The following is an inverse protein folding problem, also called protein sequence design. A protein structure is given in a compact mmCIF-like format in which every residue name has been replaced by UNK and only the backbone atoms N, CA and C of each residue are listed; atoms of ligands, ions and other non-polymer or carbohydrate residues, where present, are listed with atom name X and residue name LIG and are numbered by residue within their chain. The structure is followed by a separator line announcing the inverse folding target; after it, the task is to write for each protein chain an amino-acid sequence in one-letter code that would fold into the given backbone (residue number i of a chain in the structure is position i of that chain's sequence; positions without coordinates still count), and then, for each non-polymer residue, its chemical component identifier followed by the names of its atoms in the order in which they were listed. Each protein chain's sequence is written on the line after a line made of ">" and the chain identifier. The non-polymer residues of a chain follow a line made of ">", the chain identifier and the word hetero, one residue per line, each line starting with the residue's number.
data_IF_666738597381
#
_entry.id   IF_666738597381
#
_cell.length_a   1.000
_cell.length_b   1.000
_cell.length_c   1.000
_cell.angle_alpha   90.00
_cell.angle_beta   90.00
_cell.angle_gamma   90.00
#
_symmetry.space_group_name_H-M   'P 1'
#
loop_
_entity.id
_entity.type
_entity.pdbx_description
1 polymer ?
#
# COMPACT_ATOMS: atom_id res chain seq x y z
N UNK A 1 -30.37 -16.90 19.70
CA UNK A 1 -29.51 -15.92 18.96
C UNK A 1 -29.66 -14.78 20.10
N UNK A 2 -28.11 -13.90 20.56
CA UNK A 2 -28.40 -13.43 21.53
C UNK A 2 -27.81 -11.85 20.59
N UNK A 3 -28.60 -10.85 20.63
CA UNK A 3 -28.58 -9.73 20.14
C UNK A 3 -28.55 -8.75 20.98
N UNK A 4 -27.54 -7.58 20.66
CA UNK A 4 -26.68 -6.52 21.18
C UNK A 4 -25.30 -6.17 20.74
N UNK A 5 -24.75 -5.16 20.83
CA UNK A 5 -23.49 -4.80 20.62
C UNK A 5 -22.25 -5.32 21.72
N UNK A 6 -21.19 -5.79 21.15
CA UNK A 6 -20.40 -6.23 22.28
C UNK A 6 -19.56 -5.30 23.01
N UNK A 7 -19.26 -5.12 23.89
CA UNK A 7 -18.87 -4.19 24.68
C UNK A 7 -17.02 -4.17 25.02
N UNK A 8 -16.84 -5.56 25.47
CA UNK A 8 -15.96 -5.97 26.42
C UNK A 8 -15.86 -7.39 25.91
N UNK A 9 -14.47 -8.13 26.31
CA UNK A 9 -13.87 -9.46 26.19
C UNK A 9 -13.90 -9.44 27.43
N UNK A 10 -14.62 -11.10 28.16
CA UNK A 10 -14.13 -11.46 29.13
C UNK A 10 -13.17 -12.56 29.52
N UNK A 11 -11.91 -12.26 29.79
CA UNK A 11 -10.54 -12.79 29.79
C UNK A 11 -10.38 -13.17 31.60
N UNK A 12 -9.94 -14.82 31.68
CA UNK A 12 -9.64 -15.42 32.89
C UNK A 12 -8.57 -16.13 32.27
N UNK A 13 -7.12 -15.80 33.30
CA UNK A 13 -6.10 -16.32 32.44
C UNK A 13 -6.12 -16.66 31.54
N UNK A 14 -5.61 -15.10 30.79
CA UNK A 14 -5.61 -15.30 29.40
C UNK A 14 -5.95 -16.34 28.33
N UNK A 15 -7.08 -16.49 28.99
CA UNK A 15 -8.24 -17.55 27.96
C UNK A 15 -9.32 -16.25 27.72
N UNK A 16 -10.62 -16.50 26.70
CA UNK A 16 -11.24 -15.89 26.73
C UNK A 16 -12.89 -16.84 26.92
N UNK A 17 -13.63 -16.48 28.09
CA UNK A 17 -14.43 -17.08 28.43
C UNK A 17 -15.95 -16.15 28.64
N UNK A 18 -15.87 -15.34 27.88
CA UNK A 18 -17.08 -14.57 27.79
C UNK A 18 -16.95 -13.51 26.71
N UNK A 19 -17.76 -12.63 26.66
CA UNK A 19 -18.06 -11.78 26.21
C UNK A 19 -19.15 -11.00 26.85
N UNK A 20 -19.50 -9.49 26.84
CA UNK A 20 -19.97 -8.64 27.45
C UNK A 20 -20.93 -7.41 26.72
N UNK A 21 -22.19 -8.02 26.85
CA UNK A 21 -22.72 -6.59 25.83
C UNK A 21 -23.10 -5.57 26.46
N UNK A 22 -23.61 -5.04 25.53
CA UNK A 22 -23.58 -2.98 25.96
C UNK A 22 -24.57 -2.86 26.91
N UNK A 23 -25.38 -3.83 27.47
CA UNK A 23 -26.45 -3.89 28.31
C UNK A 23 -25.94 -4.45 29.37
N UNK A 24 -25.03 -4.98 29.65
CA UNK A 24 -23.98 -5.44 30.39
C UNK A 24 -24.43 -6.85 30.57
N UNK A 25 -25.20 -7.72 29.65
CA UNK A 25 -24.94 -9.15 29.83
C UNK A 25 -23.77 -9.66 29.54
N UNK A 26 -23.48 -11.03 30.07
CA UNK A 26 -22.40 -11.56 29.67
C UNK A 26 -22.91 -13.00 29.19
N UNK A 27 -22.39 -13.44 27.95
CA UNK A 27 -22.71 -14.47 27.24
C UNK A 27 -21.15 -15.33 27.14
N UNK A 28 -21.29 -16.58 28.10
CA UNK A 28 -20.09 -17.33 27.88
C UNK A 28 -19.72 -17.46 26.92
N UNK A 29 -18.75 -17.91 26.17
CA UNK A 29 -17.40 -18.30 25.07
C UNK A 29 -16.20 -18.36 25.07
N UNK A 30 -15.94 -19.59 24.32
CA UNK A 30 -14.46 -20.04 24.17
C UNK A 30 -13.41 -19.03 23.14
N UNK A 31 -14.30 -19.01 22.15
CA UNK A 31 -14.14 -18.04 20.91
C UNK A 31 -14.96 -17.28 19.95
N UNK A 32 -14.47 -16.09 19.48
CA UNK A 32 -14.98 -15.13 19.12
C UNK A 32 -14.75 -14.85 17.61
N UNK A 33 -15.80 -15.41 16.86
CA UNK A 33 -15.77 -14.95 14.88
C UNK A 33 -16.37 -13.45 14.94
N UNK A 34 -15.46 -12.43 14.44
CA UNK A 34 -15.78 -11.25 14.21
C UNK A 34 -15.26 -10.92 12.73
N UNK A 35 -16.43 -10.26 12.12
CA UNK A 35 -16.01 -9.38 10.92
C UNK A 35 -15.79 -8.32 10.87
N UNK A 36 -14.39 -7.54 10.92
CA UNK A 36 -14.46 -6.29 11.35
C UNK A 36 -14.33 -5.21 10.09
N UNK A 37 -14.81 -4.20 10.10
CA UNK A 37 -14.56 -2.94 8.52
C UNK A 37 -12.94 -2.83 8.63
N UNK A 38 -12.73 -2.80 7.44
CA UNK A 38 -11.17 -2.89 7.43
C UNK A 38 -11.09 -1.67 7.44
N UNK A 39 -9.71 -1.04 7.67
CA UNK A 39 -9.69 0.56 7.64
C UNK A 39 -7.93 0.57 7.01
N UNK A 40 -7.61 1.54 5.71
CA UNK A 40 -6.83 2.02 4.79
C UNK A 40 -5.87 2.19 6.04
N UNK A 41 -4.84 1.55 6.34
CA UNK A 41 -3.64 3.07 7.05
C UNK A 41 -2.66 3.72 5.90
N UNK A 42 -3.56 4.83 5.30
CA UNK A 42 -2.91 5.52 4.09
C UNK A 42 -2.52 6.64 4.55
N UNK A 43 -2.50 7.15 5.55
CA UNK A 43 -2.71 8.81 6.07
C UNK A 43 -1.21 9.19 5.48
N UNK A 44 -0.05 8.37 5.26
CA UNK A 44 0.69 8.80 4.62
C UNK A 44 1.07 9.25 3.03
N UNK A 45 -0.21 8.64 2.49
CA UNK A 45 -0.04 9.39 1.26
C UNK A 45 -0.82 10.07 0.88
N UNK A 46 -1.29 10.71 2.09
CA UNK A 46 -2.20 12.24 1.65
C UNK A 46 -1.69 13.73 1.28
N UNK A 47 -0.20 13.22 1.12
CA UNK A 47 0.79 14.74 0.66
C UNK A 47 0.80 14.55 -0.68
N UNK A 48 0.52 13.07 -1.49
CA UNK A 48 0.45 12.86 -3.03
C UNK A 48 -0.71 12.55 -3.62
N UNK A 49 -1.78 13.34 -2.56
CA UNK A 49 -3.03 12.92 -3.24
C UNK A 49 -4.11 11.75 -2.73
N UNK A 50 -3.61 11.09 -2.48
CA UNK A 50 -4.23 9.62 -2.76
C UNK A 50 -4.89 9.96 -1.07
N UNK A 51 -6.13 9.20 -1.02
CA UNK A 51 -6.99 9.24 0.19
C UNK A 51 -7.64 8.18 0.05
N UNK A 52 -8.13 7.22 1.12
CA UNK A 52 -9.28 6.61 1.02
C UNK A 52 -10.80 6.67 0.69
N UNK A 53 -10.99 5.37 0.13
CA UNK A 53 -12.43 5.88 -0.24
C UNK A 53 -13.06 4.16 0.48
N UNK A 54 -14.34 4.37 0.38
CA UNK A 54 -15.20 3.36 0.60
C UNK A 54 -15.09 2.23 -0.68
N UNK A 55 -14.71 1.14 0.07
CA UNK A 55 -14.98 0.04 -0.75
C UNK A 55 -16.01 -0.67 -1.87
N UNK A 56 -16.35 -0.94 -2.75
CA UNK A 56 -17.97 -1.01 -3.52
C UNK A 56 -18.73 -2.15 -2.90
N UNK A 57 -17.67 -3.44 -2.25
CA UNK A 57 -18.19 -4.59 -1.58
C UNK A 57 -18.63 -4.01 0.09
N UNK A 58 -18.47 -2.98 0.48
CA UNK A 58 -18.79 -2.54 1.75
C UNK A 58 -17.85 -3.31 2.73
N UNK A 59 -17.04 -4.06 2.76
CA UNK A 59 -15.61 -4.75 3.48
C UNK A 59 -15.06 -3.32 4.05
N UNK A 60 -14.82 -2.21 3.51
CA UNK A 60 -13.57 -1.15 4.18
C UNK A 60 -13.38 -0.17 3.57
N UNK A 61 -11.94 0.13 3.68
CA UNK A 61 -11.55 1.50 2.98
C UNK A 61 -10.44 0.96 2.27
N UNK A 62 -10.49 1.49 0.88
CA UNK A 62 -9.07 0.88 0.30
C UNK A 62 -8.43 2.08 -0.74
N UNK A 63 -7.77 2.24 -1.21
CA UNK A 63 -6.82 3.60 -1.83
C UNK A 63 -7.03 3.13 -3.71
N UNK A 64 -8.12 3.54 -4.05
CA UNK A 64 -8.28 3.50 -5.74
C UNK A 64 -7.15 3.34 -6.18
N UNK A 65 -7.25 1.98 -7.01
CA UNK A 65 -6.07 1.48 -8.42
C UNK A 65 -6.58 0.98 -9.58
N UNK A 66 -5.96 1.18 -10.50
CA UNK A 66 -6.45 0.22 -11.67
C UNK A 66 -6.05 -1.63 -11.32
N UNK A 67 -6.65 -2.52 -12.21
CA UNK A 67 -6.22 -3.80 -12.35
C UNK A 67 -4.80 -4.43 -11.78
N UNK A 68 -3.46 -3.43 -11.93
CA UNK A 68 -2.07 -3.78 -12.02
C UNK A 68 -1.77 -2.94 -10.55
N UNK A 69 -2.81 -2.50 -10.21
CA UNK A 69 -2.37 -1.85 -8.40
C UNK A 69 -1.55 -0.18 -8.52
N UNK A 70 -2.23 0.39 -10.51
CA UNK A 70 -1.48 2.25 -10.27
C UNK A 70 -2.28 2.70 -9.89
N UNK A 71 -1.90 3.69 -9.21
CA UNK A 71 -2.94 4.64 -8.70
C UNK A 71 -3.05 5.90 -9.50
N UNK A 72 -3.70 6.87 -9.40
CA UNK A 72 -3.94 8.60 -9.94
C UNK A 72 -2.86 8.91 -9.53
N UNK A 73 -1.89 8.91 -8.53
CA UNK A 73 -0.26 9.56 -8.49
C UNK A 73 0.57 8.93 -8.97
N UNK A 74 1.35 9.64 -9.77
CA UNK A 74 2.37 8.93 -10.83
C UNK A 74 3.52 8.56 -9.82
N UNK A 75 3.71 7.15 -10.45
CA UNK A 75 4.48 6.47 -9.92
C UNK A 75 4.44 5.53 -8.16
N UNK A 76 3.26 5.55 -7.98
CA UNK A 76 2.24 5.13 -6.99
C UNK A 76 1.68 3.69 -7.49
N UNK A 77 2.30 2.83 -6.66
CA UNK A 77 1.29 1.64 -7.23
C UNK A 77 0.96 0.64 -5.35
N UNK A 78 -0.20 0.76 -5.55
CA UNK A 78 -0.91 -0.25 -4.46
C UNK A 78 -1.37 -1.81 -4.57
N UNK A 79 -0.74 -2.44 -3.61
CA UNK A 79 -1.66 -3.86 -3.34
C UNK A 79 -1.41 -4.58 -2.29
N UNK A 80 -2.82 -5.55 -2.43
CA UNK A 80 -3.21 -6.63 -1.07
C UNK A 80 -4.29 -5.77 -0.44
N UNK A 81 -4.04 -6.45 0.66
CA UNK A 81 -5.48 -5.30 1.33
C UNK A 81 -5.83 -3.71 1.55
N UNK A 82 -4.63 -3.41 0.79
CA UNK A 82 -4.81 -1.60 0.92
C UNK A 82 -5.39 -1.20 -0.73
N UNK A 83 -5.61 -2.23 -1.10
CA UNK A 83 -6.32 -1.85 -2.89
C UNK A 83 -7.49 -2.16 -3.09
N UNK A 84 -7.49 -3.98 -2.25
CA UNK A 84 -8.75 -4.62 -1.75
C UNK A 84 -9.08 -4.93 -0.40
N UNK A 85 -9.94 -4.85 0.55
CA UNK A 85 -9.97 -4.96 1.65
C UNK A 85 -10.16 -6.51 1.74
N UNK A 86 -11.05 -7.47 1.05
CA UNK A 86 -11.40 -8.70 1.23
C UNK A 86 -9.87 -9.71 0.47
N UNK A 87 -8.69 -8.98 -0.25
CA UNK A 87 -7.80 -9.97 -0.67
C UNK A 87 -7.48 -10.80 0.56
N UNK A 88 -7.25 -12.37 -0.30
CA UNK A 88 -6.54 -12.93 1.03
C UNK A 88 -5.22 -13.27 0.43
N UNK A 89 -4.76 -14.34 1.40
CA UNK A 89 -3.40 -14.02 1.12
C UNK A 89 -2.43 -14.54 -0.23
N UNK A 90 -3.12 -15.49 -0.57
CA UNK A 90 -2.90 -15.92 -2.17
C UNK A 90 -3.05 -14.59 -2.52
N UNK A 91 -4.03 -14.30 -3.25
CA UNK A 91 -4.35 -12.53 -3.91
C UNK A 91 -3.27 -11.86 -3.65
N UNK A 92 -3.31 -11.76 -2.28
CA UNK A 92 -2.47 -10.27 -1.93
C UNK A 92 -0.96 -10.82 -2.43
N UNK A 93 -0.58 -11.74 -2.77
CA UNK A 93 0.66 -11.67 -3.22
C UNK A 93 0.92 -12.14 -4.57
N UNK A 94 -0.46 -12.41 -4.81
CA UNK A 94 -0.25 -12.11 -6.88
C UNK A 94 -0.07 -10.85 -6.90
N UNK A 95 -1.04 -9.84 -6.40
CA UNK A 95 -1.47 -8.49 -7.07
C UNK A 95 0.29 -7.96 -6.26
N UNK A 96 0.72 -8.07 -4.96
CA UNK A 96 2.14 -7.76 -4.92
C UNK A 96 3.12 -8.10 -5.98
N UNK A 97 3.22 -9.34 -6.15
CA UNK A 97 4.02 -9.50 -7.70
C UNK A 97 3.53 -8.97 -9.38
N UNK A 98 2.04 -8.72 -9.35
CA UNK A 98 1.30 -7.80 -10.55
C UNK A 98 2.29 -6.21 -10.70
N UNK A 99 1.96 -5.87 -9.21
CA UNK A 99 2.32 -4.41 -9.31
C UNK A 99 3.62 -4.09 -9.50
N UNK A 100 4.70 -5.06 -9.20
CA UNK A 100 5.96 -5.34 -8.98
C UNK A 100 6.50 -5.26 -10.57
N UNK A 101 6.00 -5.81 -11.22
CA UNK A 101 6.30 -5.89 -12.27
C UNK A 101 6.11 -5.11 -13.53
N UNK A 102 4.91 -3.98 -13.22
CA UNK A 102 4.54 -2.96 -13.59
C UNK A 102 5.33 -1.55 -13.38
N UNK A 103 6.11 -1.71 -11.91
CA UNK A 103 6.80 -0.90 -11.23
C UNK A 103 8.15 -0.73 -12.15
N UNK A 104 8.61 -2.09 -12.42
CA UNK A 104 9.71 -2.22 -13.10
C UNK A 104 9.78 -2.28 -14.92
N UNK A 105 8.41 -2.06 -15.39
CA UNK A 105 8.44 -1.74 -16.80
C UNK A 105 8.54 -0.54 -16.67
N UNK A 106 7.67 0.26 -15.75
CA UNK A 106 7.64 1.58 -16.17
C UNK A 106 8.99 2.60 -15.90
N UNK A 107 9.73 1.81 -14.78
CA UNK A 107 11.42 2.29 -14.61
C UNK A 107 12.33 2.23 -15.81
N UNK A 108 11.69 1.13 -16.18
CA UNK A 108 12.84 0.66 -17.63
C UNK A 108 12.48 1.56 -18.49
N UNK A 109 11.20 1.76 -18.86
CA UNK A 109 10.55 2.44 -20.02
C UNK A 109 11.16 4.18 -19.71
N UNK A 110 11.10 4.48 -18.47
CA UNK A 110 12.11 6.06 -18.29
C UNK A 110 13.16 5.89 -18.40
N UNK A 111 14.10 5.17 -17.94
CA UNK A 111 15.58 4.81 -18.37
C UNK A 111 15.78 4.50 -19.75
N UNK A 112 14.56 4.05 -20.28
CA UNK A 112 14.82 4.10 -22.27
C UNK A 112 14.84 5.19 -22.33
N UNK A 113 13.62 6.36 -22.39
CA UNK A 113 13.13 7.36 -22.50
C UNK A 113 14.75 8.69 -21.92
N UNK A 114 14.97 8.57 -21.25
CA UNK A 114 16.12 9.48 -20.87
C UNK A 114 17.48 9.17 -21.55
N UNK A 115 17.88 7.36 -21.41
CA UNK A 115 18.88 7.41 -22.90
C UNK A 115 19.03 7.44 -23.63
N UNK A 116 17.34 7.80 -24.58
CA UNK A 116 17.55 8.15 -25.93
C UNK A 116 17.17 9.48 -26.32
N UNK A 117 16.92 10.58 -24.97
CA UNK A 117 16.96 11.72 -25.00
C UNK A 117 18.59 12.40 -24.71
N UNK A 118 19.55 11.59 -24.20
CA UNK A 118 20.75 11.79 -23.98
C UNK A 118 21.50 11.48 -25.43
N UNK A 119 21.35 10.44 -26.25
CA UNK A 119 21.93 10.08 -27.36
C UNK A 119 21.69 11.02 -28.28
N UNK A 120 20.54 11.74 -28.38
CA UNK A 120 19.98 12.55 -29.47
C UNK A 120 20.66 14.41 -29.25
N UNK A 121 20.52 14.60 -27.65
CA UNK A 121 21.03 15.89 -27.20
C UNK A 121 22.77 15.33 -26.13
N UNK A 122 23.64 15.05 -26.78
CA UNK A 122 24.71 14.14 -26.08
C UNK A 122 25.37 15.77 -25.50
N UNK A 123 25.28 16.66 -26.16
CA UNK A 123 26.19 18.17 -25.94
C UNK A 123 25.29 19.05 -24.16
N UNK A 124 23.88 18.73 -24.60
CA UNK A 124 22.77 19.32 -23.05
C UNK A 124 23.54 19.48 -21.84
N UNK A 125 23.40 20.59 -21.26
CA UNK A 125 23.75 20.93 -19.48
C UNK A 125 23.66 19.34 -18.74
N UNK A 126 22.72 18.77 -19.06
CA UNK A 126 22.38 17.27 -18.35
C UNK A 126 22.95 16.36 -18.57
N UNK A 127 23.77 16.32 -20.12
CA UNK A 127 24.87 15.20 -20.31
C UNK A 127 25.90 15.40 -19.92
N UNK A 128 26.28 16.92 -20.04
CA UNK A 128 27.74 17.21 -19.68
C UNK A 128 27.91 16.86 -18.39
N UNK A 129 26.83 17.33 -17.45
CA UNK A 129 27.09 17.17 -16.08
C UNK A 129 27.21 15.59 -15.78
N UNK A 130 26.53 14.60 -16.16
CA UNK A 130 26.82 13.32 -16.17
C UNK A 130 27.82 12.94 -16.31
N UNK A 131 28.81 13.55 -17.80
CA UNK A 131 29.82 12.71 -18.14
C UNK A 131 31.37 13.45 -17.50
N UNK A 132 30.91 14.60 -16.62
CA UNK A 132 31.75 15.03 -15.26
C UNK A 132 31.88 14.32 -14.68
N UNK A 133 30.58 14.17 -13.72
CA UNK A 133 30.41 13.34 -12.84
C UNK A 133 31.31 11.76 -13.21
N UNK A 134 30.98 11.03 -14.15
CA UNK A 134 31.68 9.82 -14.52
C UNK A 134 33.31 10.23 -14.58
N UNK A 135 33.43 10.88 -15.19
CA UNK A 135 35.31 11.52 -15.42
C UNK A 135 35.93 11.79 -14.48
N UNK A 136 35.68 12.59 -13.29
CA UNK A 136 35.81 13.35 -12.22
C UNK A 136 35.62 12.51 -10.82
N UNK A 137 34.62 11.72 -11.13
CA UNK A 137 34.72 10.54 -10.00
C UNK A 137 33.89 12.26 -8.63
N UNK A 138 34.21 10.83 -7.51
CA UNK A 138 34.16 12.02 -6.17
C UNK A 138 35.68 12.57 -6.11
N UNK A 139 36.01 13.29 -6.92
CA UNK A 139 37.90 14.22 -7.07
C UNK A 139 36.89 15.19 -6.38
N UNK A 140 36.39 15.71 -5.67
CA UNK A 140 36.63 17.19 -4.93
C UNK A 140 37.64 18.12 -5.78
N UNK A 141 37.80 19.04 -6.48
CA UNK A 141 38.74 19.86 -6.92
C UNK A 141 39.19 20.51 -5.30
N UNK A 142 40.74 20.15 -5.50
CA UNK A 142 41.37 20.29 -4.10
C UNK A 142 41.29 21.33 -3.23
N UNK A 143 41.64 21.20 -1.87
CA UNK A 143 41.89 22.95 -1.49
C UNK A 143 43.55 22.25 -1.37
#
# INVERSE_FOLDING_TARGET
>A
VVRGGVASLEILEDRLVGVRLSDGTVVSRQALAVSPRMVARAGFLAPLGLRPAQHPSGAGEYIPSDTTGRTEAPGVWVAANVADPAAQVGTAAVAGVASAAQINADLVAEETRRAVAAYRDPFSAASEARVCELVMGERRHGQ
#
